data_IF_150562008674
#
_entry.id   IF_150562008674
#
_cell.length_a   1.000
_cell.length_b   1.000
_cell.length_c   1.000
_cell.angle_alpha   90.00
_cell.angle_beta   90.00
_cell.angle_gamma   90.00
#
_symmetry.space_group_name_H-M   'P 1'
#
loop_
_entity.id
_entity.type
_entity.pdbx_description
1 polymer ?
#
# COMPACT_ATOMS: atom_id res chain seq x y z
N UNK A 1 -8.59 -47.50 -10.16
CA UNK A 1 -9.15 -46.68 -8.37
C UNK A 1 -8.99 -45.16 -8.44
N UNK A 2 -10.79 -45.24 -9.08
CA UNK A 2 -10.67 -43.73 -8.98
C UNK A 2 -11.27 -43.40 -7.20
N UNK A 3 -10.44 -42.63 -6.53
CA UNK A 3 -10.81 -42.22 -5.42
C UNK A 3 -11.91 -41.28 -5.83
N UNK A 4 -13.32 -42.01 -5.02
CA UNK A 4 -14.21 -41.04 -4.71
C UNK A 4 -13.73 -40.08 -4.25
N UNK A 5 -14.34 -37.88 -4.43
CA UNK A 5 -14.22 -37.41 -3.91
C UNK A 5 -15.29 -37.52 -2.83
N UNK A 6 -15.11 -37.43 -1.24
CA UNK A 6 -15.97 -37.51 -0.26
C UNK A 6 -17.19 -36.02 -0.19
N UNK A 7 -18.26 -36.80 -0.19
CA UNK A 7 -19.15 -35.93 -0.01
C UNK A 7 -18.76 -34.23 1.16
N UNK A 8 -19.38 -33.10 0.57
CA UNK A 8 -19.04 -31.90 1.56
C UNK A 8 -19.88 -32.64 2.25
N UNK A 9 -19.62 -33.08 3.97
CA UNK A 9 -20.48 -33.01 4.73
C UNK A 9 -20.75 -30.96 4.97
N UNK A 10 -22.23 -30.76 4.94
CA UNK A 10 -23.07 -29.57 5.15
C UNK A 10 -22.88 -29.71 6.55
N UNK A 11 -22.67 -28.63 7.37
CA UNK A 11 -23.03 -28.32 8.70
C UNK A 11 -22.00 -27.77 9.87
N UNK A 12 -20.53 -27.22 9.73
CA UNK A 12 -20.21 -26.59 10.42
C UNK A 12 -20.01 -25.47 10.21
N UNK A 13 -20.65 -24.08 10.44
CA UNK A 13 -20.41 -22.99 10.13
C UNK A 13 -18.85 -22.26 10.69
N UNK A 14 -17.89 -22.91 9.82
CA UNK A 14 -16.60 -22.28 10.37
C UNK A 14 -16.51 -21.35 11.40
N UNK A 15 -15.96 -20.82 12.64
CA UNK A 15 -16.03 -19.62 13.09
C UNK A 15 -14.99 -18.69 12.47
N UNK A 16 -15.69 -17.91 12.23
CA UNK A 16 -14.72 -16.42 11.41
C UNK A 16 -13.67 -16.39 12.19
N UNK A 17 -12.59 -16.37 12.37
CA UNK A 17 -11.30 -15.93 13.38
C UNK A 17 -11.19 -14.62 12.72
N UNK A 18 -12.08 -13.46 13.75
CA UNK A 18 -11.95 -12.19 13.26
C UNK A 18 -10.82 -11.21 14.04
N UNK A 19 -9.92 -11.95 14.88
CA UNK A 19 -8.61 -11.44 15.05
C UNK A 19 -7.61 -11.56 13.84
N UNK A 20 -7.74 -12.34 13.22
CA UNK A 20 -7.21 -12.86 11.64
C UNK A 20 -7.67 -11.49 10.95
N UNK A 21 -8.88 -11.33 10.65
CA UNK A 21 -9.66 -10.39 9.70
C UNK A 21 -8.85 -9.20 10.15
N UNK A 22 -9.38 -8.34 11.47
CA UNK A 22 -8.93 -7.38 11.99
C UNK A 22 -6.89 -7.13 11.49
N UNK A 23 -6.39 -7.72 12.15
CA UNK A 23 -4.99 -7.80 11.46
C UNK A 23 -4.74 -7.51 10.14
N UNK A 24 -5.76 -8.53 9.48
CA UNK A 24 -5.59 -8.01 7.87
C UNK A 24 -5.94 -6.75 7.45
N UNK A 25 -6.96 -5.89 8.16
CA UNK A 25 -7.32 -4.89 8.27
C UNK A 25 -6.56 -3.59 8.46
N UNK A 26 -5.73 -3.89 9.11
CA UNK A 26 -4.64 -3.25 9.76
C UNK A 26 -3.64 -2.64 8.76
N UNK A 27 -2.51 -4.08 9.06
CA UNK A 27 -1.66 -4.26 7.44
C UNK A 27 -2.32 -3.61 6.63
N UNK A 28 -3.57 -3.49 5.54
CA UNK A 28 -3.95 -3.16 4.75
C UNK A 28 -3.62 -1.76 4.73
N UNK A 29 -4.29 -1.50 5.56
CA UNK A 29 -4.53 0.48 5.76
C UNK A 29 -3.20 0.94 6.23
N UNK A 30 -2.19 0.55 6.45
CA UNK A 30 -0.72 0.81 6.95
C UNK A 30 -0.25 0.91 5.38
N UNK A 31 0.10 -0.15 4.62
CA UNK A 31 -0.04 -0.69 3.87
C UNK A 31 -0.23 0.52 2.81
N UNK A 32 -1.71 0.62 2.55
CA UNK A 32 -2.34 1.96 1.87
C UNK A 32 -1.47 3.53 2.43
N UNK A 33 -1.99 3.69 3.61
CA UNK A 33 -1.15 4.91 4.31
C UNK A 33 0.29 5.11 3.84
N UNK A 34 1.08 4.39 3.96
CA UNK A 34 2.59 4.43 3.53
C UNK A 34 2.84 4.22 2.14
N UNK A 35 2.16 3.83 1.43
CA UNK A 35 2.20 3.96 -0.01
C UNK A 35 2.02 5.73 -0.64
N UNK A 36 0.50 5.82 -0.42
CA UNK A 36 0.12 7.17 -0.23
C UNK A 36 0.99 8.60 0.26
N UNK A 37 1.14 8.12 1.44
CA UNK A 37 2.38 9.02 2.35
C UNK A 37 3.67 8.87 1.71
N UNK A 38 4.19 8.10 1.26
CA UNK A 38 5.63 8.27 0.20
C UNK A 38 5.44 8.87 -0.86
N UNK A 39 4.11 8.92 -1.84
CA UNK A 39 4.13 9.34 -2.70
C UNK A 39 4.64 11.10 -2.51
N UNK A 40 3.37 11.08 -1.70
CA UNK A 40 3.06 12.79 -1.10
C UNK A 40 3.97 13.67 -0.14
N UNK A 41 5.32 13.19 0.13
CA UNK A 41 6.25 13.11 0.41
C UNK A 41 7.20 13.76 -0.41
N UNK A 42 7.35 12.90 -1.30
CA UNK A 42 8.29 13.09 -2.43
C UNK A 42 8.10 14.38 -3.59
N UNK A 43 6.23 14.84 -3.60
CA UNK A 43 6.23 15.47 -5.03
C UNK A 43 6.81 17.03 -3.75
N UNK A 44 5.99 17.52 -2.62
CA UNK A 44 6.41 18.70 -2.03
C UNK A 44 8.01 18.68 -1.90
N UNK A 45 8.66 18.13 -1.35
CA UNK A 45 10.33 17.67 -2.00
C UNK A 45 10.63 18.12 -3.36
N UNK A 46 10.48 17.08 -4.25
CA UNK A 46 10.52 18.16 -5.45
C UNK A 46 10.48 19.18 -5.79
N UNK A 47 9.06 19.95 -5.59
CA UNK A 47 8.68 21.35 -5.40
C UNK A 47 9.51 22.29 -5.08
N UNK A 48 10.01 21.81 -3.68
CA UNK A 48 10.82 22.20 -2.81
C UNK A 48 12.33 22.76 -3.73
N UNK A 49 12.66 21.73 -3.99
CA UNK A 49 14.41 21.25 -4.81
C UNK A 49 14.32 22.26 -5.86
N UNK A 50 13.12 22.19 -6.97
CA UNK A 50 13.02 22.47 -8.48
C UNK A 50 11.90 23.32 -8.37
N UNK A 51 11.78 24.47 -7.52
CA UNK A 51 10.02 25.33 -7.95
C UNK A 51 9.22 24.27 -8.64
N UNK A 52 8.51 25.07 -9.21
CA UNK A 52 7.47 24.38 -10.15
C UNK A 52 7.72 23.61 -11.06
N UNK A 53 9.02 23.60 -12.40
CA UNK A 53 9.61 22.23 -12.79
C UNK A 53 10.26 21.29 -11.96
N UNK A 54 9.92 21.11 -10.80
CA UNK A 54 10.13 19.78 -9.91
C UNK A 54 8.73 18.78 -9.32
N UNK A 55 7.59 19.40 -10.35
CA UNK A 55 6.61 18.24 -10.65
C UNK A 55 6.66 16.77 -10.69
N UNK A 56 6.73 16.29 -9.85
CA UNK A 56 6.82 14.79 -9.69
C UNK A 56 5.66 14.39 -9.99
N UNK A 57 4.74 14.75 -9.56
CA UNK A 57 3.28 14.36 -9.56
C UNK A 57 2.88 12.83 -10.49
N UNK A 58 3.26 13.67 -11.69
CA UNK A 58 2.78 12.59 -13.01
C UNK A 58 3.95 11.65 -12.97
N UNK A 59 5.16 11.76 -12.71
CA UNK A 59 6.05 10.82 -12.83
C UNK A 59 5.92 10.18 -11.86
N UNK A 60 6.05 10.33 -10.66
CA UNK A 60 5.59 9.18 -9.52
C UNK A 60 3.96 8.60 -9.62
N UNK A 61 2.75 9.43 -9.97
CA UNK A 61 1.73 8.68 -10.40
C UNK A 61 1.74 7.08 -11.21
N UNK A 62 2.86 7.70 -12.29
CA UNK A 62 3.18 6.37 -13.55
C UNK A 62 4.05 5.18 -12.48
N UNK A 63 4.70 5.70 -12.03
CA UNK A 63 5.92 4.51 -11.28
C UNK A 63 4.97 3.60 -10.79
N UNK A 64 3.80 4.17 -9.40
CA UNK A 64 2.85 3.24 -8.50
C UNK A 64 1.83 2.46 -10.01
N UNK A 65 1.26 3.39 -11.15
CA UNK A 65 0.28 2.37 -12.01
C UNK A 65 1.59 1.49 -12.91
N UNK A 66 2.20 1.82 -13.71
CA UNK A 66 3.16 0.88 -14.20
C UNK A 66 3.52 -0.59 -13.97
N UNK A 67 4.21 -0.91 -12.46
CA UNK A 67 3.88 -2.52 -12.37
C UNK A 67 2.80 -3.09 -12.17
N UNK A 68 1.64 -2.19 -11.85
CA UNK A 68 0.14 -3.07 -12.15
C UNK A 68 -0.10 -3.56 -13.31
N UNK A 69 0.59 -2.83 -14.40
CA UNK A 69 -0.16 -3.23 -15.72
C UNK A 69 0.72 -4.20 -16.03
N UNK A 70 2.39 -4.18 -15.67
CA UNK A 70 3.20 -5.00 -16.05
C UNK A 70 3.50 -6.50 -15.75
N UNK A 71 3.10 -6.65 -14.38
CA UNK A 71 3.39 -7.33 -13.84
C UNK A 71 1.81 -8.00 -13.08
N UNK A 72 0.56 -7.75 -13.45
CA UNK A 72 -0.46 -8.26 -13.40
C UNK A 72 -0.74 -9.93 -13.71
N UNK A 73 0.00 -10.31 -14.77
CA UNK A 73 -0.27 -11.77 -14.85
C UNK A 73 0.48 -12.78 -13.79
N UNK A 74 1.75 -12.20 -13.77
CA UNK A 74 2.85 -13.25 -13.15
C UNK A 74 2.36 -13.13 -11.68
N UNK A 75 1.72 -11.72 -11.14
CA UNK A 75 1.53 -11.62 -9.50
C UNK A 75 0.22 -12.36 -9.39
N UNK A 76 -0.78 -12.84 -10.31
CA UNK A 76 -1.94 -13.74 -10.12
C UNK A 76 -1.26 -14.64 -10.25
N UNK A 77 -0.58 -15.09 -10.66
CA UNK A 77 -0.12 -16.69 -10.81
C UNK A 77 0.78 -17.00 -9.43
N UNK A 78 1.84 -16.15 -8.81
CA UNK A 78 2.51 -15.86 -7.57
C UNK A 78 1.40 -16.11 -6.56
N UNK A 79 0.33 -15.49 -6.37
CA UNK A 79 -0.59 -15.53 -5.09
C UNK A 79 -1.33 -16.84 -5.59
N UNK A 80 -1.21 -17.85 -6.50
CA UNK A 80 -1.87 -18.92 -6.65
C UNK A 80 -1.36 -19.90 -5.90
N UNK A 81 -0.14 -20.03 -6.24
CA UNK A 81 1.19 -20.90 -6.16
C UNK A 81 1.60 -20.78 -4.28
N UNK A 82 1.65 -19.73 -4.15
CA UNK A 82 2.05 -19.33 -2.75
C UNK A 82 0.97 -19.55 -1.68
N UNK A 83 1.60 -19.50 -0.28
CA UNK A 83 0.71 -19.55 0.64
C UNK A 83 0.66 -17.66 0.52
N UNK A 84 -0.87 -17.01 0.68
CA UNK A 84 -0.82 -16.03 0.68
C UNK A 84 -0.17 -14.97 1.63
N UNK A 85 -0.87 -15.91 2.96
CA UNK A 85 -0.14 -15.23 4.33
C UNK A 85 1.55 -15.73 3.90
N UNK A 86 1.97 -16.15 3.83
CA UNK A 86 3.57 -15.75 3.75
C UNK A 86 3.79 -14.69 2.31
N UNK A 87 3.45 -14.74 1.01
CA UNK A 87 3.44 -13.59 0.22
C UNK A 87 3.36 -11.97 1.18
N UNK A 88 2.23 -11.85 2.23
CA UNK A 88 1.70 -10.41 2.95
C UNK A 88 3.16 -10.52 4.21
N UNK A 89 3.24 -11.52 4.65
CA UNK A 89 4.88 -11.24 5.59
C UNK A 89 6.07 -11.18 4.76
N UNK A 90 6.50 -11.55 3.74
CA UNK A 90 7.23 -11.36 2.80
C UNK A 90 7.55 -10.11 2.68
N UNK A 91 6.05 -9.15 2.10
CA UNK A 91 5.89 -8.00 1.22
C UNK A 91 6.08 -6.93 2.57
N UNK A 92 5.32 -7.16 3.85
CA UNK A 92 5.56 -6.48 4.97
C UNK A 92 7.22 -6.28 5.54
N UNK A 93 7.85 -7.29 5.35
CA UNK A 93 9.06 -7.58 5.50
C UNK A 93 10.34 -6.36 4.55
N UNK A 94 9.61 -6.50 3.34
CA UNK A 94 10.37 -5.92 2.22
C UNK A 94 9.72 -4.22 2.37
N UNK A 95 8.76 -4.21 2.66
CA UNK A 95 8.42 -2.74 2.97
C UNK A 95 9.38 -2.06 4.51
N UNK A 96 9.79 -3.08 5.00
CA UNK A 96 10.56 -2.11 6.21
C UNK A 96 11.96 -1.77 5.46
N UNK A 97 12.22 -2.92 4.37
CA UNK A 97 13.95 -2.76 3.67
C UNK A 97 13.43 -1.28 3.17
N UNK A 98 12.47 -0.91 1.94
CA UNK A 98 12.44 -0.23 1.06
C UNK A 98 11.95 1.23 2.04
N UNK A 99 11.01 0.90 3.32
CA UNK A 99 11.49 2.44 3.78
C UNK A 99 12.48 2.86 4.28
N UNK A 100 13.77 2.13 4.94
CA UNK A 100 15.10 2.22 5.27
C UNK A 100 15.29 2.71 4.33
N UNK A 101 15.54 2.08 3.21
CA UNK A 101 16.31 2.67 1.91
C UNK A 101 16.23 4.26 1.56
N UNK A 102 14.86 4.41 1.86
CA UNK A 102 13.82 5.86 1.13
C UNK A 102 14.64 6.29 2.18
N UNK A 103 14.58 6.38 3.74
CA UNK A 103 15.09 7.14 4.81
C UNK A 103 16.60 7.64 4.52
N UNK A 104 17.13 6.57 4.49
CA UNK A 104 18.74 6.76 4.10
C UNK A 104 18.92 7.81 3.01
N UNK A 105 18.09 7.69 1.66
CA UNK A 105 18.20 8.46 0.69
C UNK A 105 17.92 9.68 0.76
N UNK A 106 16.88 10.21 1.63
CA UNK A 106 16.89 11.25 2.09
C UNK A 106 17.77 11.82 2.66
N UNK A 107 18.10 11.35 4.08
CA UNK A 107 18.84 11.96 4.25
C UNK A 107 20.46 12.38 4.22
N UNK A 108 20.72 11.37 2.77
CA UNK A 108 21.87 11.39 2.04
C UNK A 108 21.63 12.44 0.66
N UNK A 109 20.66 13.34 1.09
CA UNK A 109 20.06 14.26 0.06
C UNK A 109 20.36 13.96 -1.48
N UNK A 110 19.73 12.40 -1.51
CA UNK A 110 20.18 11.64 -2.91
C UNK A 110 18.17 11.28 -3.28
N UNK A 111 17.73 12.58 -4.33
CA UNK A 111 16.31 12.28 -4.55
C UNK A 111 16.19 10.79 -5.07
N UNK A 112 17.13 10.96 -6.16
CA UNK A 112 17.46 9.81 -7.33
C UNK A 112 16.75 8.67 -6.92
N UNK A 113 17.70 8.24 -5.55
CA UNK A 113 17.72 6.99 -4.58
C UNK A 113 16.35 6.44 -3.69
N UNK A 114 15.77 8.02 -3.76
CA UNK A 114 14.25 7.75 -2.57
C UNK A 114 13.47 7.41 -4.02
N UNK A 115 13.61 7.97 -5.30
CA UNK A 115 12.50 7.71 -5.96
C UNK A 115 13.04 6.25 -6.88
N UNK A 116 13.68 5.75 -6.75
CA UNK A 116 14.37 4.41 -6.90
C UNK A 116 13.52 3.27 -5.56
N UNK A 117 13.74 3.57 -4.68
CA UNK A 117 13.37 2.89 -3.58
C UNK A 117 11.39 2.61 -3.34
N UNK A 118 10.91 3.95 -4.29
CA UNK A 118 9.69 4.24 -4.26
C UNK A 118 8.87 3.61 -5.53
N UNK A 119 9.81 3.69 -6.46
CA UNK A 119 10.03 2.75 -7.63
C UNK A 119 9.64 0.66 -7.23
N UNK A 120 10.23 0.27 -6.35
CA UNK A 120 10.37 -0.39 -5.36
C UNK A 120 9.56 -1.26 -4.66
N UNK A 121 8.59 -0.01 -4.14
CA UNK A 121 7.64 0.08 -3.71
C UNK A 121 6.54 -0.34 -4.26
N UNK A 122 6.01 0.41 -5.17
CA UNK A 122 5.04 0.27 -6.26
C UNK A 122 5.04 -1.13 -6.55
N UNK A 123 6.20 -1.38 -6.85
CA UNK A 123 6.20 -3.17 -7.21
C UNK A 123 6.01 -4.19 -6.18
N UNK A 124 6.46 -3.63 -4.87
CA UNK A 124 6.13 -4.72 -3.77
C UNK A 124 4.31 -4.41 -3.47
N UNK A 125 3.50 -3.27 -3.44
CA UNK A 125 2.07 -2.94 -3.46
C UNK A 125 1.48 -3.84 -4.75
N UNK A 126 2.07 -4.11 -5.46
CA UNK A 126 1.26 -4.66 -7.01
C UNK A 126 0.79 -6.39 -6.56
N UNK A 127 2.54 -6.87 -5.93
CA UNK A 127 2.28 -8.28 -5.51
C UNK A 127 1.46 -8.35 -4.29
N UNK A 128 1.35 -7.42 -3.25
CA UNK A 128 0.61 -7.51 -2.15
C UNK A 128 -0.63 -7.37 -2.67
N UNK A 129 -1.48 -6.85 -3.38
CA UNK A 129 -2.54 -6.75 -3.95
C UNK A 129 -3.32 -7.75 -4.61
N UNK A 130 -3.13 -9.11 -5.16
CA UNK A 130 -4.28 -9.68 -5.14
C UNK A 130 -3.90 -11.00 -4.18
N UNK A 131 -2.92 -11.33 -3.47
CA UNK A 131 -2.86 -12.17 -2.38
C UNK A 131 -3.73 -11.59 -0.76
N UNK A 132 -3.92 -10.33 -0.95
CA UNK A 132 -4.74 -9.30 0.07
C UNK A 132 -6.29 -9.94 -0.38
N UNK A 133 -6.82 -9.88 -1.50
CA UNK A 133 -7.69 -10.23 -1.73
C UNK A 133 -7.89 -11.29 -1.76
N UNK A 134 -7.46 -12.69 -1.81
CA UNK A 134 -7.09 -14.06 -1.54
C UNK A 134 -7.64 -14.73 -0.71
N UNK A 135 -6.71 -13.81 0.49
CA UNK A 135 -6.82 -14.39 2.11
C UNK A 135 -8.07 -13.87 3.05
N UNK A 136 -8.75 -12.21 2.21
CA UNK A 136 -9.92 -12.50 3.23
C UNK A 136 -10.92 -13.48 2.38
N UNK A 137 -11.23 -14.00 1.26
CA UNK A 137 -12.22 -15.16 0.88
C UNK A 137 -11.60 -16.21 1.91
N UNK A 138 -10.31 -16.37 2.44
CA UNK A 138 -10.46 -17.54 2.98
C UNK A 138 -10.32 -17.34 4.68
N UNK A 139 -10.51 -16.60 5.22
CA UNK A 139 -10.36 -16.21 6.30
C UNK A 139 -12.34 -15.84 6.73
N UNK A 140 -12.90 -15.19 5.94
CA UNK A 140 -14.31 -15.15 6.00
C UNK A 140 -15.29 -15.98 5.59
N UNK A 141 -14.68 -16.84 4.20
CA UNK A 141 -15.76 -17.10 3.65
C UNK A 141 -16.22 -16.74 2.71
N UNK A 142 -17.24 -17.41 1.70
CA UNK A 142 -17.86 -16.60 0.68
C UNK A 142 -18.94 -16.02 1.05
N UNK A 143 -19.84 -16.25 1.86
CA UNK A 143 -20.92 -16.08 2.42
C UNK A 143 -20.88 -14.64 2.70
N UNK A 144 -19.87 -13.95 3.95
CA UNK A 144 -19.09 -13.03 4.03
C UNK A 144 -18.18 -11.97 3.28
N UNK A 145 -18.04 -12.28 2.15
CA UNK A 145 -16.67 -12.10 1.15
C UNK A 145 -16.97 -10.50 0.78
N UNK A 146 -18.33 -10.41 0.65
CA UNK A 146 -18.51 -8.87 0.23
C UNK A 146 -18.71 -7.81 1.17
N UNK A 147 -19.25 -7.72 2.54
CA UNK A 147 -19.12 -7.44 3.45
C UNK A 147 -17.64 -6.92 3.96
N UNK A 148 -16.66 -8.53 4.11
CA UNK A 148 -15.25 -8.12 4.48
C UNK A 148 -14.66 -7.17 3.84
N UNK A 149 -14.82 -7.44 2.23
CA UNK A 149 -14.35 -6.79 1.41
C UNK A 149 -14.36 -5.29 1.11
N UNK A 150 -15.65 -5.05 1.38
CA UNK A 150 -16.26 -3.39 2.03
C UNK A 150 -15.24 -2.83 2.98
N UNK A 151 -15.48 -3.37 3.88
CA UNK A 151 -14.58 -2.84 5.43
C UNK A 151 -13.30 -2.86 4.99
N UNK A 152 -12.52 -3.43 4.01
CA UNK A 152 -10.85 -3.59 3.94
C UNK A 152 -10.83 -2.81 2.65
N UNK A 153 -12.00 -2.61 1.80
CA UNK A 153 -11.15 -1.58 0.92
C UNK A 153 -11.96 0.03 1.42
N UNK A 154 -12.88 -0.22 2.70
CA UNK A 154 -12.60 1.45 2.76
C UNK A 154 -11.77 1.85 3.60
N UNK A 155 -11.09 0.87 5.00
CA UNK A 155 -10.19 0.54 5.56
C UNK A 155 -9.04 1.94 4.76
N UNK A 156 -8.88 1.07 3.36
CA UNK A 156 -7.62 1.13 2.19
C UNK A 156 -7.83 2.92 2.24
N UNK A 157 -9.30 2.86 1.69
CA UNK A 157 -9.33 4.65 1.25
C UNK A 157 -9.02 5.51 2.23
N UNK A 158 -9.89 5.69 3.15
CA UNK A 158 -9.51 6.42 4.31
C UNK A 158 -7.79 6.08 4.81
N UNK A 159 -7.38 5.24 4.95
CA UNK A 159 -5.98 5.51 4.90
C UNK A 159 -4.94 6.37 4.21
N UNK A 160 -5.45 6.36 2.38
CA UNK A 160 -5.27 6.69 1.44
C UNK A 160 -5.03 8.21 2.18
N UNK A 161 -6.63 8.50 2.34
CA UNK A 161 -6.90 9.76 2.40
C UNK A 161 -5.57 10.34 2.94
N UNK A 162 -5.63 9.60 4.36
CA UNK A 162 -5.18 10.40 5.78
C UNK A 162 -3.82 10.54 5.33
N UNK A 163 -3.15 9.49 4.85
CA UNK A 163 -1.72 9.57 4.36
C UNK A 163 -0.88 10.33 3.14
N UNK A 164 -2.07 10.88 2.50
CA UNK A 164 -2.09 11.97 1.16
C UNK A 164 -2.19 13.34 1.84
N UNK A 165 -2.97 13.52 2.59
CA UNK A 165 -3.46 15.11 3.36
C UNK A 165 -2.57 15.06 4.58
N UNK A 166 -2.23 14.10 5.28
CA UNK A 166 -1.65 14.11 6.66
C UNK A 166 -0.09 14.56 6.29
N UNK A 167 0.03 13.89 5.47
CA UNK A 167 1.77 13.85 5.09
C UNK A 167 2.15 15.38 4.29
N UNK A 168 1.21 15.77 3.49
CA UNK A 168 1.61 16.87 2.94
C UNK A 168 1.30 18.06 4.00
N UNK A 169 0.37 18.21 4.84
CA UNK A 169 0.11 19.18 5.80
C UNK A 169 1.13 19.22 6.80
N UNK A 170 1.41 18.30 7.13
CA UNK A 170 3.07 17.55 7.70
C UNK A 170 4.48 17.99 7.42
N UNK A 171 4.41 17.89 5.88
CA UNK A 171 5.99 18.31 5.42
C UNK A 171 6.15 19.83 5.27
N UNK A 172 4.73 20.56 5.08
CA UNK A 172 4.37 22.21 5.49
C UNK A 172 5.01 22.60 6.25
N UNK A 173 4.11 22.26 7.41
CA UNK A 173 4.34 22.42 9.12
C UNK A 173 6.10 22.46 8.96
N UNK A 174 6.65 21.18 9.00
CA UNK A 174 7.85 20.93 9.17
C UNK A 174 9.06 22.10 8.23
N UNK A 175 8.44 22.32 7.43
CA UNK A 175 9.43 23.40 6.60
C UNK A 175 8.99 24.63 6.96
N UNK A 176 8.14 25.54 6.94
CA UNK A 176 7.27 26.68 7.99
C UNK A 176 7.59 26.96 9.03
N UNK A 177 7.51 28.18 9.87
CA UNK A 177 7.81 28.24 11.21
C UNK A 177 6.50 29.05 11.42
N UNK A 178 5.69 27.57 11.88
CA UNK A 178 4.43 28.42 11.90
C UNK A 178 4.35 29.33 13.10
N UNK A 179 4.32 30.73 12.89
CA UNK A 179 3.64 31.51 13.69
C UNK A 179 1.99 31.71 13.77
N UNK A 180 1.56 31.34 13.17
CA UNK A 180 -0.06 31.47 12.84
C UNK A 180 -0.76 30.13 12.64
N UNK A 181 -1.13 29.05 13.07
CA UNK A 181 -1.57 27.97 12.89
C UNK A 181 -3.12 27.85 13.75
N UNK A 182 -4.11 27.30 13.38
CA UNK A 182 -5.67 27.32 13.43
C UNK A 182 -5.64 26.40 14.53
N UNK A 183 -4.22 25.52 14.83
CA UNK A 183 -4.84 24.58 15.67
C UNK A 183 -3.71 24.55 16.98
N UNK A 184 -2.95 25.82 16.82
CA UNK A 184 -2.55 26.29 18.46
C UNK A 184 -3.62 26.81 19.18
N UNK A 185 -5.16 27.00 19.02
CA UNK A 185 -5.94 27.53 19.43
C UNK A 185 -6.83 26.28 19.90
N UNK A 186 -6.66 24.89 19.66
CA UNK A 186 -7.72 23.70 20.08
C UNK A 186 -6.94 23.09 21.01
N UNK A 187 -5.89 22.68 21.07
CA UNK A 187 -5.25 21.77 21.77
C UNK A 187 -4.11 22.57 23.07
N UNK A 188 -4.30 23.63 23.23
CA UNK A 188 -3.40 24.55 24.05
C UNK A 188 -1.92 24.81 24.01
N UNK A 189 -1.48 25.79 24.11
CA UNK A 189 -0.16 26.43 23.96
C UNK A 189 0.97 26.06 23.95
N UNK A 190 0.93 24.97 25.54
CA UNK A 190 1.81 23.93 26.08
C UNK A 190 2.17 22.76 25.11
N UNK A 191 1.01 21.88 25.03
CA UNK A 191 1.86 20.56 24.49
C UNK A 191 2.45 21.39 22.93
N UNK A 192 1.65 22.29 22.05
CA UNK A 192 2.12 22.35 21.10
C UNK A 192 3.93 22.83 21.41
N UNK A 193 3.98 23.94 21.90
CA UNK A 193 5.65 24.23 22.26
C UNK A 193 6.46 23.08 22.56
N UNK A 194 6.06 22.20 23.25
CA UNK A 194 6.76 20.84 23.79
C UNK A 194 7.15 19.99 22.45
N UNK A 195 5.81 19.68 21.62
CA UNK A 195 6.24 19.07 20.35
C UNK A 195 6.51 19.63 19.31
N UNK A 196 6.22 21.09 18.95
CA UNK A 196 7.19 21.94 18.25
C UNK A 196 9.45 21.56 18.89
N UNK A 197 8.99 21.94 20.05
CA UNK A 197 10.57 21.66 20.47
C UNK A 197 11.17 20.31 20.16
N UNK A 198 10.47 19.45 19.99
CA UNK A 198 10.81 17.82 19.97
C UNK A 198 10.79 17.91 18.28
N UNK A 199 9.91 18.39 17.48
CA UNK A 199 9.80 17.86 16.16
C UNK A 199 11.05 19.03 15.44
N UNK A 200 10.40 20.31 15.54
CA UNK A 200 11.36 21.18 14.90
C UNK A 200 12.81 21.40 15.90
N UNK A 201 13.97 20.66 15.07
CA UNK A 201 15.24 21.71 16.24
C UNK A 201 15.89 22.75 15.31
N UNK A 202 15.69 23.86 16.20
CA UNK A 202 15.95 25.17 15.96
C UNK A 202 16.77 25.87 14.50
N UNK A 203 15.86 26.19 14.00
CA UNK A 203 16.54 26.53 12.88
C UNK A 203 16.77 25.84 11.22
N UNK A 204 16.18 24.50 11.21
CA UNK A 204 15.85 23.69 9.84
C UNK A 204 14.86 24.70 8.96
N UNK A 205 14.94 24.97 8.42
CA UNK A 205 13.66 25.01 7.25
C UNK A 205 14.55 24.49 5.66
N UNK A 206 14.47 23.06 6.15
CA UNK A 206 15.28 22.30 5.59
C UNK A 206 13.92 21.03 4.90
N UNK A 207 13.84 20.90 3.50
CA UNK A 207 12.95 20.15 2.93
C UNK A 207 13.29 18.90 2.83
N UNK A 208 14.70 18.28 2.93
CA UNK A 208 15.30 16.83 2.69
C UNK A 208 14.98 16.89 4.34
N UNK A 209 14.94 17.37 5.94
CA UNK A 209 14.73 17.09 6.77
C UNK A 209 13.40 17.24 7.03
N UNK A 210 12.08 17.62 6.63
CA UNK A 210 10.96 17.86 6.28
C UNK A 210 9.96 16.25 5.95
N UNK A 211 10.77 16.11 4.76
CA UNK A 211 10.63 14.75 4.18
C UNK A 211 11.26 13.59 5.12
N UNK A 212 12.32 13.46 5.22
CA UNK A 212 12.72 12.35 6.23
C UNK A 212 12.05 11.83 7.37
N UNK A 213 11.70 13.08 8.24
CA UNK A 213 11.28 12.53 9.46
C UNK A 213 9.87 12.06 9.11
N UNK A 214 8.80 12.32 8.42
CA UNK A 214 7.56 11.34 8.29
C UNK A 214 8.19 9.88 7.75
N UNK A 215 9.13 10.16 6.90
CA UNK A 215 9.38 8.58 6.60
C UNK A 215 10.09 7.82 7.68
N UNK A 216 11.27 8.63 8.43
CA UNK A 216 11.46 7.35 9.66
C UNK A 216 9.97 7.08 10.25
N UNK A 217 8.80 7.93 10.75
CA UNK A 217 7.64 7.71 11.49
C UNK A 217 6.83 6.49 10.51
N UNK A 218 6.79 6.45 8.74
CA UNK A 218 6.54 4.90 8.58
C UNK A 218 7.38 3.81 8.94
N UNK A 219 8.47 4.14 8.47
CA UNK A 219 9.51 2.95 9.17
C UNK A 219 8.79 2.11 10.44
N UNK A 220 8.87 3.47 11.29
CA UNK A 220 8.74 2.95 12.71
C UNK A 220 7.46 1.96 13.21
N UNK A 221 6.27 2.62 12.32
CA UNK A 221 4.74 2.10 12.24
C UNK A 221 5.00 0.77 11.19
N UNK A 222 5.86 0.57 10.20
CA UNK A 222 5.85 -0.47 9.20
C UNK A 222 6.17 -2.05 10.23
N UNK A 223 6.64 -1.52 11.61
CA UNK A 223 7.79 -2.63 12.49
C UNK A 223 7.07 -3.38 12.40
N UNK A 224 6.00 -2.65 13.78
CA UNK A 224 4.81 -3.94 14.45
C UNK A 224 3.75 -4.38 13.40
N UNK A 225 3.54 -3.46 12.26
CA UNK A 225 2.57 -4.24 11.17
C UNK A 225 3.34 -5.36 11.01
N UNK A 226 4.82 -5.51 10.48
CA UNK A 226 5.18 -6.33 9.89
C UNK A 226 5.28 -7.47 10.79
N UNK A 227 5.41 -7.49 11.92
CA UNK A 227 5.29 -8.63 13.08
C UNK A 227 3.72 -8.95 13.17
N UNK A 228 2.66 -7.82 13.47
CA UNK A 228 1.21 -8.68 13.18
C UNK A 228 1.21 -9.62 12.14
N UNK A 229 2.02 -8.99 10.96
CA UNK A 229 1.46 -10.14 10.17
C UNK A 229 2.03 -11.80 9.98
N UNK A 230 3.04 -12.23 11.14
CA UNK A 230 2.86 -13.29 11.85
C UNK A 230 2.04 -14.18 11.91
N UNK A 231 0.84 -13.49 12.66
CA UNK A 231 0.28 -14.01 13.28
C UNK A 231 -1.11 -14.54 11.97
N UNK A 232 -0.91 -14.42 10.98
CA UNK A 232 -2.32 -14.78 10.17
C UNK A 232 -2.62 -16.04 9.74
N UNK A 233 -3.40 -16.37 9.30
CA UNK A 233 -3.43 -17.75 9.27
C UNK A 233 -2.84 -18.27 7.97
N UNK A 234 -2.11 -19.50 8.20
CA UNK A 234 -1.40 -20.17 6.85
C UNK A 234 -2.75 -21.23 6.09
N UNK A 235 -3.19 -20.61 4.73
CA UNK A 235 -4.18 -21.57 4.15
C UNK A 235 -2.96 -22.34 3.04
N UNK A 236 -3.70 -23.54 2.62
CA UNK A 236 -3.10 -24.48 1.44
C UNK A 236 -3.18 -23.60 0.08
N UNK A 237 -2.66 -23.31 -0.50
CA UNK A 237 -2.19 -22.60 -1.90
C UNK A 237 -3.55 -23.50 -2.73
N UNK A 238 -4.00 -22.76 -3.62
CA UNK A 238 -5.23 -23.16 -4.30
C UNK A 238 -5.19 -23.62 -5.46
N UNK A 239 -3.71 -24.65 -5.85
CA UNK A 239 -3.38 -25.22 -6.70
C UNK A 239 -2.01 -25.05 -7.88
N UNK A 240 -1.42 -25.93 -8.18
CA UNK A 240 -0.39 -26.38 -8.96
C UNK A 240 -0.23 -26.07 -10.07
N UNK A 241 -0.38 -24.50 -10.88
CA UNK A 241 -0.18 -24.35 -12.39
C UNK A 241 1.24 -23.99 -12.52
N UNK A 242 1.99 -24.39 -13.37
CA UNK A 242 3.53 -24.10 -14.00
C UNK A 242 3.28 -23.12 -14.38
N UNK A 243 4.13 -21.88 -14.26
CA UNK A 243 4.37 -21.10 -15.30
C UNK A 243 4.40 -21.10 -16.57
N UNK A 244 3.76 -20.28 -17.37
CA UNK A 244 3.90 -20.07 -18.55
C UNK A 244 4.22 -18.74 -18.94
N UNK A 245 4.91 -18.89 -20.03
CA UNK A 245 5.21 -17.38 -21.06
C UNK A 245 3.58 -17.14 -21.77
N UNK A 246 3.04 -17.96 -21.79
CA UNK A 246 1.67 -17.63 -22.60
C UNK A 246 0.84 -16.86 -21.71
N UNK A 247 0.53 -16.78 -20.12
CA UNK A 247 -0.22 -15.94 -19.35
C UNK A 247 0.16 -14.51 -20.01
N UNK A 248 1.41 -14.20 -20.27
CA UNK A 248 1.56 -12.55 -20.47
C UNK A 248 0.93 -12.83 -21.41
N UNK A 249 1.19 -13.09 -22.70
CA UNK A 249 0.33 -13.40 -24.62
C UNK A 249 -0.73 -13.50 -24.24
N UNK A 250 -1.86 -14.68 -23.38
CA UNK A 250 -3.10 -14.36 -23.14
C UNK A 250 -3.42 -13.08 -22.35
N UNK A 251 -3.09 -12.90 -21.52
CA UNK A 251 -3.09 -11.11 -20.79
C UNK A 251 -3.67 -10.03 -21.58
N UNK A 252 -2.59 -9.87 -22.54
CA UNK A 252 -2.67 -8.74 -22.89
C UNK A 252 -3.29 -8.93 -24.43
N UNK A 253 -3.25 -10.17 -24.86
CA UNK A 253 -4.69 -10.11 -26.02
C UNK A 253 -5.88 -10.29 -25.67
N UNK A 254 -6.13 -10.43 -24.31
CA UNK A 254 -8.14 -10.53 -23.85
C UNK A 254 -8.01 -9.15 -23.43
N UNK A 255 -6.88 -8.52 -23.14
CA UNK A 255 -7.07 -7.09 -22.87
C UNK A 255 -7.75 -6.05 -24.21
N UNK A 256 -6.79 -6.55 -25.65
CA UNK A 256 -7.28 -6.41 -27.02
C UNK A 256 -8.15 -6.82 -27.43
N UNK A 257 -8.95 -7.72 -27.55
CA UNK A 257 -10.30 -8.10 -27.41
C UNK A 257 -11.16 -7.61 -26.66
N UNK A 258 -10.99 -6.56 -25.29
CA UNK A 258 -12.26 -6.04 -24.73
C UNK A 258 -11.71 -4.59 -25.72
N UNK A 259 -10.54 -4.38 -25.96
CA UNK A 259 -10.95 -3.10 -26.19
C UNK A 259 -11.15 -2.84 -27.77
N UNK A 260 -11.32 -4.48 -28.46
CA UNK A 260 -11.88 -4.21 -29.50
C UNK A 260 -13.50 -4.15 -29.70
N UNK A 261 -14.19 -4.79 -28.40
CA UNK A 261 -15.82 -5.37 -28.51
C UNK A 261 -16.48 -4.53 -27.72
N UNK A 262 -17.11 -3.28 -28.75
CA UNK A 262 -17.80 -2.12 -28.33
C UNK A 262 -18.96 -2.28 -26.69
N UNK A 263 -19.11 -3.56 -26.68
CA UNK A 263 -20.39 -3.74 -25.82
C UNK A 263 -19.76 -3.84 -24.53
N UNK A 264 -18.52 -4.72 -24.25
CA UNK A 264 -17.86 -4.95 -23.00
C UNK A 264 -16.69 -3.73 -22.90
N UNK A 265 -16.51 -2.41 -23.78
CA UNK A 265 -15.97 -1.60 -23.40
C UNK A 265 -17.06 -0.80 -22.91
N UNK A 266 -17.94 -0.52 -23.17
CA UNK A 266 -19.20 0.22 -22.61
C UNK A 266 -19.79 -0.11 -21.09
N UNK A 267 -19.67 -1.63 -21.15
CA UNK A 267 -20.14 -2.00 -19.78
C UNK A 267 -19.23 -1.77 -18.65
N UNK A 268 -17.93 -1.83 -18.83
CA UNK A 268 -16.58 -1.70 -18.11
C UNK A 268 -16.57 -0.11 -17.28
N UNK A 269 -16.82 0.63 -18.77
CA UNK A 269 -16.66 2.21 -18.55
C UNK A 269 -18.36 2.49 -17.56
N UNK A 270 -19.18 2.00 -17.83
CA UNK A 270 -20.62 1.70 -17.03
C UNK A 270 -20.48 1.70 -15.48
N UNK A 271 -19.56 0.84 -15.27
CA UNK A 271 -19.55 0.14 -13.74
C UNK A 271 -18.59 1.14 -13.18
N UNK A 272 -17.61 2.35 -13.72
CA UNK A 272 -16.89 3.16 -13.57
C UNK A 272 -17.78 5.09 -12.38
N UNK A 273 -18.48 4.31 -12.85
CA UNK A 273 -19.77 5.65 -12.20
C UNK A 273 -20.40 5.50 -10.98
#
# INVERSE_FOLDING_TARGET
NFMNPSPHTPGHARKVPWGAFWRLVLIQAQNSFNEKGAQFLLIPLGVWLYGTQGDLEYPLGAIIVLPFILFSPFVGWLSDRFCKARIIQSMALLQICVLAGMYWSLRTHNLDGAILWFCVFAVQATIFSPSKKGIVKDIVGTSRMGFASGIVEMASILSLLIGQIGVFVWFRYLLEPSTDTVWHHWLGEGFFQWFDAWLKPSGLNDGWYAASFPCLVFLLMAVPVAISSFYLPRYAPEGFRPFSWSLFYEHFHQLGKLWKNRNLRVSEMGIGY
#
